data_IF_421857314403
#
_entry.id   IF_421857314403
#
_cell.length_a   1.000
_cell.length_b   1.000
_cell.length_c   1.000
_cell.angle_alpha   90.00
_cell.angle_beta   90.00
_cell.angle_gamma   90.00
#
_symmetry.space_group_name_H-M   'P 1'
#
loop_
_entity.id
_entity.type
_entity.pdbx_description
1 polymer ?
#
# COMPACT_ATOMS: atom_id res chain seq x y z
N UNK A 1 16.73 -5.28 -4.51
CA UNK A 1 17.75 -5.65 -3.60
C UNK A 1 18.13 -5.09 -2.91
N UNK A 2 18.57 -5.62 -1.22
CA UNK A 2 19.39 -4.41 -0.56
C UNK A 2 20.85 -5.06 -0.38
N UNK A 3 21.90 -4.61 -0.96
CA UNK A 3 22.76 -4.77 -0.21
C UNK A 3 23.48 -4.52 1.21
N UNK A 4 24.74 -4.94 1.87
CA UNK A 4 25.16 -5.16 3.03
C UNK A 4 24.29 -4.77 4.26
N UNK A 5 23.14 -5.63 4.21
CA UNK A 5 22.30 -5.78 5.17
C UNK A 5 22.82 -6.77 6.63
N UNK A 6 22.92 -6.26 7.56
CA UNK A 6 23.25 -6.96 8.85
C UNK A 6 22.31 -7.49 9.49
N UNK A 7 22.11 -8.83 9.50
CA UNK A 7 20.76 -9.51 10.69
C UNK A 7 21.94 -10.71 11.64
N UNK A 8 21.96 -10.08 13.01
CA UNK A 8 22.18 -11.15 14.03
C UNK A 8 24.26 -11.25 13.50
N UNK A 9 24.71 -9.87 13.27
CA UNK A 9 26.07 -9.45 13.05
C UNK A 9 26.68 -10.37 11.64
N UNK A 10 25.69 -10.94 10.59
CA UNK A 10 26.41 -11.39 10.07
C UNK A 10 25.66 -10.48 8.56
N UNK A 11 26.32 -10.24 7.50
CA UNK A 11 26.34 -9.24 6.45
C UNK A 11 26.02 -10.45 5.20
N UNK A 12 24.97 -10.01 4.51
CA UNK A 12 24.46 -10.44 3.14
C UNK A 12 23.97 -9.70 2.57
N UNK A 13 23.37 -9.82 1.39
CA UNK A 13 22.32 -9.30 0.33
C UNK A 13 20.51 -9.86 0.40
N UNK A 14 19.51 -8.98 0.70
CA UNK A 14 18.46 -9.79 0.50
C UNK A 14 17.90 -9.65 -0.77
N UNK A 15 17.80 -10.48 -1.46
CA UNK A 15 16.94 -10.82 -2.53
C UNK A 15 15.54 -10.68 -2.31
N UNK A 16 15.08 -9.92 -3.25
CA UNK A 16 13.57 -9.64 -3.38
C UNK A 16 12.46 -10.32 -5.01
N UNK A 17 12.30 -11.55 -4.18
CA UNK A 17 11.16 -12.24 -5.59
C UNK A 17 10.13 -12.06 -5.11
N UNK A 18 8.84 -11.81 -6.79
CA UNK A 18 7.86 -11.76 -6.62
C UNK A 18 7.37 -13.36 -7.93
N UNK A 19 6.23 -13.72 -7.46
CA UNK A 19 5.47 -14.19 -8.37
C UNK A 19 4.16 -14.19 -8.37
N UNK A 20 3.24 -14.65 -9.08
CA UNK A 20 1.31 -14.49 -8.85
C UNK A 20 1.45 -15.91 -7.97
N UNK A 21 0.29 -15.13 -7.10
CA UNK A 21 -0.02 -16.33 -6.14
C UNK A 21 -1.01 -17.49 -7.11
N UNK A 22 -1.36 -17.12 -7.75
CA UNK A 22 -1.81 -18.28 -8.95
C UNK A 22 -0.87 -18.97 -9.36
N UNK A 23 0.49 -18.50 -9.09
CA UNK A 23 1.41 -19.89 -9.69
C UNK A 23 2.36 -20.34 -8.85
N UNK A 24 1.05 -20.13 -7.59
CA UNK A 24 2.41 -21.28 -6.19
C UNK A 24 2.51 -22.19 -6.47
N UNK A 25 1.78 -23.31 -7.47
CA UNK A 25 2.32 -24.63 -7.89
C UNK A 25 3.92 -24.57 -8.81
N UNK A 26 3.77 -23.55 -9.76
CA UNK A 26 5.15 -23.48 -10.66
C UNK A 26 6.67 -23.30 -9.43
N UNK A 27 6.00 -22.14 -8.46
CA UNK A 27 7.11 -21.60 -7.10
C UNK A 27 7.96 -23.19 -6.58
N UNK A 28 6.35 -24.05 -6.46
CA UNK A 28 6.63 -25.39 -5.83
C UNK A 28 7.62 -26.20 -6.21
N UNK A 29 7.10 -26.59 -8.06
CA UNK A 29 7.84 -27.56 -8.71
C UNK A 29 8.99 -26.54 -8.93
N UNK A 30 9.72 -25.38 -9.15
CA UNK A 30 10.87 -24.64 -9.05
C UNK A 30 11.76 -24.98 -7.67
N UNK A 31 11.11 -24.71 -6.53
CA UNK A 31 11.51 -25.47 -4.94
C UNK A 31 12.41 -26.83 -4.68
N UNK A 32 11.87 -27.55 -5.82
CA UNK A 32 11.65 -29.04 -5.53
C UNK A 32 12.90 -29.35 -6.45
N UNK A 33 12.85 -28.79 -8.09
CA UNK A 33 13.82 -29.20 -8.79
C UNK A 33 15.12 -28.01 -8.11
N UNK A 34 15.23 -27.16 -7.47
CA UNK A 34 16.32 -26.69 -7.00
C UNK A 34 16.60 -27.36 -5.34
N UNK A 35 16.04 -28.09 -4.90
CA UNK A 35 16.55 -28.65 -3.69
C UNK A 35 16.61 -28.00 -2.28
N UNK A 36 15.32 -26.81 -2.33
CA UNK A 36 15.16 -25.91 -1.35
C UNK A 36 15.09 -26.93 0.05
N UNK A 37 14.40 -27.75 -0.20
CA UNK A 37 14.38 -28.43 1.13
C UNK A 37 15.12 -29.02 1.69
N UNK A 38 16.98 -28.95 0.78
CA UNK A 38 17.86 -29.73 1.32
C UNK A 38 18.54 -28.26 2.37
N UNK A 39 18.26 -27.31 1.88
CA UNK A 39 18.92 -26.01 2.34
C UNK A 39 18.26 -25.29 3.76
N UNK A 40 16.76 -25.36 3.62
CA UNK A 40 16.33 -24.72 4.92
C UNK A 40 14.60 -25.89 5.08
N UNK A 41 14.25 -26.17 6.42
CA UNK A 41 13.06 -27.09 6.39
C UNK A 41 12.06 -26.42 7.09
N UNK A 42 12.35 -24.83 7.19
CA UNK A 42 11.13 -23.79 7.75
C UNK A 42 11.31 -22.37 7.32
N UNK A 43 9.92 -22.35 6.63
CA UNK A 43 9.83 -20.95 5.80
C UNK A 43 8.87 -19.90 6.31
N UNK A 44 9.63 -18.83 6.77
CA UNK A 44 8.79 -18.25 7.65
C UNK A 44 7.88 -17.14 6.31
N UNK A 45 6.18 -17.59 7.34
CA UNK A 45 5.48 -16.60 5.98
C UNK A 45 4.48 -15.93 6.67
N UNK A 46 3.99 -14.69 6.02
CA UNK A 46 2.44 -14.22 6.72
C UNK A 46 1.24 -13.39 5.83
N UNK A 47 0.21 -13.28 6.21
CA UNK A 47 -0.89 -13.28 5.41
C UNK A 47 -1.57 -14.40 4.86
N UNK A 48 -2.64 -14.08 4.15
CA UNK A 48 -3.43 -15.22 3.39
C UNK A 48 -2.92 -16.20 3.33
N UNK A 49 -1.68 -15.83 2.26
CA UNK A 49 -1.37 -17.22 1.55
C UNK A 49 -0.24 -18.23 2.17
N UNK A 50 -0.05 -18.27 3.99
CA UNK A 50 0.08 -18.75 4.62
C UNK A 50 -0.07 -19.90 5.14
N UNK A 51 -1.60 -19.53 4.84
CA UNK A 51 -3.09 -20.69 5.69
C UNK A 51 -3.48 -20.87 4.99
N UNK A 52 -3.67 -20.95 2.81
CA UNK A 52 -3.98 -21.24 2.18
C UNK A 52 -3.05 -22.43 1.31
N UNK A 53 -1.74 -22.06 1.51
CA UNK A 53 -0.47 -22.99 1.21
C UNK A 53 0.23 -23.98 1.89
N UNK A 54 -0.07 -24.03 2.92
CA UNK A 54 0.49 -24.76 3.94
C UNK A 54 0.63 -26.38 4.18
N UNK A 55 -0.75 -26.56 3.35
CA UNK A 55 -0.58 -28.32 3.32
C UNK A 55 0.47 -28.91 1.56
N UNK A 56 0.34 -27.61 0.74
CA UNK A 56 1.38 -27.77 -0.41
C UNK A 56 2.64 -27.75 -0.14
N UNK A 57 3.20 -26.89 0.71
CA UNK A 57 4.77 -26.97 1.11
C UNK A 57 4.98 -27.66 1.57
N UNK A 58 3.88 -28.29 2.86
CA UNK A 58 4.02 -29.91 3.65
C UNK A 58 4.39 -31.02 2.68
N UNK A 59 3.55 -31.13 2.02
CA UNK A 59 2.97 -32.34 0.91
C UNK A 59 4.05 -32.14 -0.40
N UNK A 60 4.36 -31.07 -0.98
CA UNK A 60 4.53 -31.34 -1.78
C UNK A 60 6.18 -31.08 -1.87
N UNK A 61 6.77 -30.39 -0.79
CA UNK A 61 8.48 -29.95 -0.79
C UNK A 61 8.89 -30.38 0.51
N UNK A 62 8.56 -30.65 1.54
CA UNK A 62 8.88 -31.37 2.38
C UNK A 62 9.48 -30.01 3.67
N UNK A 63 8.36 -28.83 3.35
CA UNK A 63 9.24 -27.41 4.15
C UNK A 63 7.90 -27.24 5.16
N UNK A 64 8.17 -26.81 6.39
CA UNK A 64 6.84 -26.46 7.39
C UNK A 64 7.20 -24.47 7.08
N UNK A 65 5.90 -24.34 7.22
CA UNK A 65 5.83 -22.26 7.34
C UNK A 65 5.81 -22.67 8.94
N UNK A 66 6.67 -21.32 9.14
CA UNK A 66 6.36 -20.86 10.20
C UNK A 66 5.82 -19.53 10.20
N UNK A 67 4.40 -19.83 10.71
CA UNK A 67 3.63 -18.13 10.23
C UNK A 67 3.47 -17.60 11.60
N UNK A 68 3.65 -15.92 11.31
CA UNK A 68 3.57 -14.51 11.87
C UNK A 68 2.49 -13.78 11.04
N UNK A 69 1.82 -13.22 12.30
CA UNK A 69 0.95 -11.92 12.10
C UNK A 69 1.72 -10.98 11.13
N UNK A 70 -0.01 -10.57 10.21
CA UNK A 70 0.41 -9.65 8.95
C UNK A 70 0.89 -8.54 9.28
N UNK A 71 0.44 -7.86 10.71
CA UNK A 71 0.48 -6.44 10.85
C UNK A 71 1.71 -6.57 11.38
N UNK A 72 2.16 -7.15 12.65
CA UNK A 72 3.25 -7.60 13.14
C UNK A 72 4.24 -7.60 12.37
N UNK A 73 4.39 -8.19 11.14
CA UNK A 73 5.09 -8.63 10.42
C UNK A 73 5.45 -7.47 9.36
N UNK A 74 4.30 -6.60 9.20
CA UNK A 74 4.10 -5.80 8.02
C UNK A 74 5.34 -4.44 8.83
N UNK A 75 4.59 -3.78 10.58
CA UNK A 75 5.69 -2.85 10.94
C UNK A 75 6.95 -2.97 11.21
N UNK A 76 6.91 -4.45 11.57
CA UNK A 76 8.75 -4.49 11.47
C UNK A 76 9.69 -4.22 10.28
N UNK A 77 9.08 -4.84 9.20
CA UNK A 77 9.24 -4.71 7.75
C UNK A 77 9.97 -3.61 7.61
N UNK A 78 8.66 -2.57 7.44
CA UNK A 78 9.20 -1.37 6.89
C UNK A 78 9.77 -0.47 8.26
N UNK A 79 9.90 -0.49 9.57
CA UNK A 79 11.29 0.11 9.92
C UNK A 79 12.97 -0.35 10.05
N UNK A 80 12.34 -1.75 9.58
CA UNK A 80 14.17 -2.66 9.48
C UNK A 80 14.33 -1.74 7.76
N UNK A 81 13.36 -1.68 7.35
CA UNK A 81 13.62 -1.16 5.66
C UNK A 81 14.44 0.39 5.85
N UNK A 82 14.07 1.54 6.51
CA UNK A 82 13.83 2.30 6.56
C UNK A 82 15.39 2.54 7.73
N UNK A 83 15.57 1.56 8.45
CA UNK A 83 17.04 1.67 8.82
C UNK A 83 18.05 1.13 7.96
N UNK A 84 17.72 0.67 7.29
CA UNK A 84 18.67 0.26 5.82
C UNK A 84 19.04 1.03 5.11
N UNK A 85 18.03 1.63 4.62
CA UNK A 85 17.28 2.65 3.38
C UNK A 85 17.50 4.20 3.70
N UNK A 86 18.07 5.14 4.39
CA UNK A 86 17.45 6.46 4.38
C UNK A 86 16.69 6.71 3.41
N UNK A 87 16.65 6.31 2.17
CA UNK A 87 15.43 6.74 0.85
C UNK A 87 14.55 6.01 0.75
N UNK A 88 14.35 5.20 1.71
CA UNK A 88 12.92 4.24 1.87
C UNK A 88 11.66 5.10 1.60
N UNK A 89 11.60 6.02 2.68
CA UNK A 89 10.13 6.86 2.98
C UNK A 89 10.45 8.12 1.85
N UNK A 90 9.04 8.51 1.27
CA UNK A 90 9.12 9.35 0.32
C UNK A 90 7.97 9.67 0.14
N UNK A 91 7.36 11.12 -0.03
CA UNK A 91 6.07 11.60 -0.88
C UNK A 91 6.24 12.67 -2.46
N UNK A 92 4.75 12.80 -2.61
CA UNK A 92 5.00 13.27 -3.82
C UNK A 92 4.66 15.08 -3.36
N UNK A 93 5.72 15.99 -3.91
CA UNK A 93 5.34 16.71 -3.85
C UNK A 93 5.07 17.86 -4.93
N UNK A 94 4.34 18.70 -4.82
CA UNK A 94 3.47 19.36 -5.76
C UNK A 94 2.10 18.54 -6.67
N UNK A 95 1.53 17.60 -5.68
CA UNK A 95 0.73 16.48 -5.82
C UNK A 95 -1.05 17.11 -6.01
N UNK A 96 -0.63 18.41 -6.36
CA UNK A 96 -2.12 19.06 -7.05
C UNK A 96 -1.83 19.44 -8.59
N UNK A 97 -0.95 19.72 -9.25
CA UNK A 97 -0.38 19.56 -10.36
C UNK A 97 0.41 18.24 -10.87
N UNK A 98 -0.14 17.27 -11.32
CA UNK A 98 0.46 15.48 -12.06
C UNK A 98 1.78 16.08 -12.73
N UNK A 99 1.68 17.14 -13.33
CA UNK A 99 3.00 17.55 -14.29
C UNK A 99 3.76 17.97 -13.75
N UNK A 100 4.29 18.50 -12.72
CA UNK A 100 5.05 19.06 -11.92
C UNK A 100 5.61 18.13 -10.64
N UNK A 101 4.35 17.31 -10.52
CA UNK A 101 4.68 16.55 -9.30
C UNK A 101 6.26 15.53 -9.05
N UNK A 102 6.92 15.82 -8.20
CA UNK A 102 7.55 15.36 -8.18
C UNK A 102 8.14 14.44 -6.52
N UNK A 103 8.98 13.34 -6.77
CA UNK A 103 8.93 12.40 -5.71
C UNK A 103 10.33 12.23 -4.99
N UNK A 104 10.35 12.74 -3.53
CA UNK A 104 11.34 13.66 -2.84
C UNK A 104 11.12 12.85 -1.52
N UNK A 105 12.41 12.30 -1.03
CA UNK A 105 12.95 11.80 -0.02
C UNK A 105 12.08 12.08 1.74
N UNK A 106 11.49 11.54 1.93
CA UNK A 106 10.93 11.92 3.83
C UNK A 106 12.26 11.29 4.69
N UNK A 107 12.69 12.47 5.77
CA UNK A 107 13.18 11.70 6.80
C UNK A 107 12.20 10.95 7.82
N UNK A 108 12.29 9.42 7.99
CA UNK A 108 11.71 8.88 8.40
C UNK A 108 12.03 8.27 9.50
N UNK A 109 12.93 8.58 10.26
CA UNK A 109 14.14 8.36 11.05
C UNK A 109 13.50 8.38 12.87
N UNK A 110 12.18 10.08 12.79
CA UNK A 110 11.62 9.37 13.91
C UNK A 110 10.26 8.86 13.08
N UNK A 111 9.46 7.50 13.70
CA UNK A 111 8.55 7.30 12.35
C UNK A 111 7.41 8.06 13.56
N UNK A 112 7.62 7.77 14.69
CA UNK A 112 6.46 7.42 15.71
C UNK A 112 5.66 9.12 16.44
N UNK A 113 4.73 8.98 16.21
CA UNK A 113 3.32 8.38 15.83
C UNK A 113 3.37 8.42 14.32
N UNK A 114 2.33 7.28 13.84
CA UNK A 114 2.33 7.24 12.09
C UNK A 114 0.92 6.83 12.44
N UNK A 115 0.41 6.70 11.06
CA UNK A 115 -1.10 6.20 10.42
C UNK A 115 -0.92 4.84 9.79
N UNK A 116 -0.83 3.92 9.56
CA UNK A 116 -0.54 2.66 8.68
C UNK A 116 -1.91 2.42 7.66
N UNK A 117 -1.83 3.02 6.57
CA UNK A 117 -2.78 2.30 5.60
C UNK A 117 -1.94 1.33 4.86
N UNK A 118 -2.77 0.04 5.24
CA UNK A 118 -2.94 -1.38 4.45
C UNK A 118 -3.42 -1.70 3.58
N UNK A 119 -2.93 -1.41 2.14
CA UNK A 119 -4.13 -1.35 0.98
C UNK A 119 -4.01 -2.83 -0.01
N UNK A 120 -4.71 -3.60 0.52
CA UNK A 120 -4.18 -5.28 -0.10
C UNK A 120 -5.54 -5.34 -0.45
N UNK A 121 -7.01 -6.66 -0.70
CA UNK A 121 -7.86 -6.77 -1.14
C UNK A 121 -8.38 -5.76 -0.53
N UNK A 122 -8.80 -6.09 0.60
CA UNK A 122 -9.28 -4.98 1.57
C UNK A 122 -8.76 -3.86 2.14
N UNK A 123 -8.73 -3.21 3.19
CA UNK A 123 -8.12 -1.79 3.56
C UNK A 123 -8.09 -1.93 5.52
N UNK A 124 -7.17 -1.45 6.29
CA UNK A 124 -6.53 -1.84 7.34
C UNK A 124 -5.88 -0.76 7.46
N UNK A 125 -6.39 0.22 8.51
CA UNK A 125 -5.99 1.51 9.00
C UNK A 125 -5.51 1.18 10.45
N UNK A 126 -4.53 1.38 10.36
CA UNK A 126 -3.35 1.20 12.17
C UNK A 126 -3.25 2.88 12.95
N UNK A 127 -3.24 3.27 14.05
CA UNK A 127 -2.47 3.84 14.59
C UNK A 127 -1.40 3.26 15.50
N UNK A 128 -0.11 4.06 14.58
CA UNK A 128 1.19 3.10 15.27
C UNK A 128 1.85 3.85 16.31
N UNK A 129 2.29 3.79 17.36
CA UNK A 129 2.84 4.55 18.39
C UNK A 129 4.49 3.80 18.82
N UNK A 130 4.16 2.48 18.62
CA UNK A 130 5.84 2.03 18.77
C UNK A 130 5.93 0.72 18.32
N UNK A 131 6.90 0.01 17.93
CA UNK A 131 7.36 -0.90 17.53
C UNK A 131 5.90 -2.45 18.02
N UNK A 132 6.10 -2.19 19.03
CA UNK A 132 4.97 -3.48 19.65
C UNK A 132 3.36 -2.80 20.27
N UNK A 133 3.47 -1.24 19.69
CA UNK A 133 2.42 -0.65 20.17
C UNK A 133 2.25 -0.21 19.29
N UNK A 134 0.43 -0.89 18.21
CA UNK A 134 -0.45 -0.13 17.73
C UNK A 134 -1.48 -0.75 17.53
N UNK A 135 -2.93 -0.42 17.49
CA UNK A 135 -4.28 -0.82 17.23
C UNK A 135 -4.26 -0.48 15.89
N UNK A 136 -5.63 -1.57 15.70
CA UNK A 136 -6.30 -1.03 14.22
C UNK A 136 -7.53 -0.12 14.98
N UNK A 137 -7.48 1.22 14.24
CA UNK A 137 -8.28 1.89 14.31
C UNK A 137 -9.97 1.77 13.16
N UNK A 138 -9.17 1.63 11.79
CA UNK A 138 -10.07 1.25 11.14
C UNK A 138 -10.15 0.55 10.05
N UNK A 139 -11.28 0.19 8.74
CA UNK A 139 -11.01 -0.39 7.81
C UNK A 139 -11.92 -0.33 6.82
N UNK A 140 -12.04 -0.87 5.53
CA UNK A 140 -13.14 -1.15 4.31
C UNK A 140 -12.70 -2.32 3.62
N UNK A 141 -14.17 -2.96 3.09
CA UNK A 141 -13.98 -3.40 2.33
C UNK A 141 -13.06 -3.09 0.79
N UNK A 142 -13.61 -1.84 0.87
CA UNK A 142 -13.46 -1.21 -0.41
C UNK A 142 -11.78 -0.90 -0.89
N UNK A 143 -10.94 -1.94 -1.50
CA UNK A 143 -9.92 -1.68 -1.68
C UNK A 143 -9.28 -2.28 -3.15
N UNK A 144 -8.01 -2.90 -3.13
CA UNK A 144 -7.33 -3.59 -3.93
C UNK A 144 -8.59 -4.68 -4.97
N UNK A 145 -8.80 -5.71 -4.22
CA UNK A 145 -9.20 -6.98 -4.49
C UNK A 145 -11.04 -6.32 -5.03
N UNK A 146 -11.55 -5.36 -4.59
CA UNK A 146 -12.79 -4.44 -5.34
C UNK A 146 -12.42 -4.04 -6.36
N UNK A 147 -11.42 -3.13 -6.77
CA UNK A 147 -10.92 -2.22 -7.90
C UNK A 147 -11.12 -3.31 -8.88
N UNK A 148 -9.79 -4.38 -8.95
CA UNK A 148 -9.78 -5.65 -9.87
C UNK A 148 -10.83 -6.09 -10.08
N UNK A 149 -12.37 -6.72 -9.30
CA UNK A 149 -13.24 -7.18 -9.55
C UNK A 149 -14.29 -6.29 -10.04
N UNK A 150 -14.19 -4.95 -9.87
CA UNK A 150 -15.19 -4.21 -10.67
C UNK A 150 -14.67 -3.89 -11.85
N UNK A 151 -13.34 -3.76 -12.28
CA UNK A 151 -12.68 -4.15 -13.70
C UNK A 151 -12.62 -5.02 -14.25
N UNK A 152 -12.34 -6.30 -14.00
CA UNK A 152 -13.42 -7.17 -14.55
C UNK A 152 -14.35 -7.32 -15.15
N UNK A 153 -15.49 -6.98 -14.19
CA UNK A 153 -17.18 -7.26 -14.95
C UNK A 153 -17.27 -5.66 -15.36
N UNK A 154 -16.30 -4.58 -15.35
CA UNK A 154 -16.99 -3.49 -16.63
C UNK A 154 -16.41 -3.64 -17.69
N UNK A 155 -14.98 -4.16 -17.84
CA UNK A 155 -13.96 -4.06 -19.07
C UNK A 155 -14.08 -5.38 -19.59
N UNK A 156 -13.79 -6.23 -18.82
CA UNK A 156 -13.70 -7.75 -19.22
C UNK A 156 -12.27 -8.22 -18.98
N UNK A 157 -11.05 -7.10 -18.20
CA UNK A 157 -9.98 -6.84 -18.04
C UNK A 157 -9.87 -8.52 -16.94
N UNK A 158 -8.39 -9.16 -17.01
CA UNK A 158 -8.43 -10.48 -16.24
C UNK A 158 -7.17 -10.42 -15.57
N UNK A 159 -6.11 -9.09 -15.04
CA UNK A 159 -5.27 -9.08 -14.51
C UNK A 159 -5.24 -7.77 -13.60
N UNK A 160 -4.87 -7.36 -12.69
CA UNK A 160 -4.55 -6.22 -12.07
C UNK A 160 -3.39 -5.10 -12.88
N UNK A 161 -2.73 -6.09 -13.24
CA UNK A 161 -1.86 -5.04 -14.27
C UNK A 161 -2.69 -4.43 -15.11
N UNK A 162 -3.27 -5.24 -16.46
CA UNK A 162 -4.33 -5.18 -17.62
C UNK A 162 -5.05 -3.76 -16.87
N UNK A 163 -5.75 -4.23 -15.49
CA UNK A 163 -6.91 -3.43 -14.90
C UNK A 163 -6.07 -1.59 -15.17
N UNK A 164 -4.46 -1.53 -14.36
CA UNK A 164 -4.07 -0.36 -14.08
C UNK A 164 -3.88 0.37 -15.29
N UNK A 165 -3.42 -0.45 -16.54
CA UNK A 165 -3.11 0.19 -17.87
C UNK A 165 -4.49 0.97 -18.43
N UNK A 166 -5.11 -0.23 -18.32
CA UNK A 166 -6.82 0.34 -18.46
C UNK A 166 -6.54 1.97 -18.00
N UNK A 167 -7.20 1.58 -16.63
CA UNK A 167 -7.16 2.94 -15.72
C UNK A 167 -6.38 3.82 -15.98
N UNK A 168 -4.73 3.75 -16.71
CA UNK A 168 -3.53 4.78 -17.10
C UNK A 168 -4.05 5.55 -18.50
N UNK A 169 -5.14 4.82 -18.99
CA UNK A 169 -5.45 5.71 -20.83
C UNK A 169 -6.84 6.14 -20.40
N UNK A 170 -7.63 6.20 -19.43
CA UNK A 170 -9.01 6.43 -19.00
C UNK A 170 -9.12 7.63 -18.45
N UNK A 171 -10.34 8.56 -18.71
CA UNK A 171 -11.02 9.85 -17.43
C UNK A 171 -11.59 9.49 -16.95
N UNK A 172 -11.82 9.61 -16.17
CA UNK A 172 -13.09 9.66 -15.04
C UNK A 172 -13.63 10.51 -15.58
N UNK A 173 -13.57 11.85 -15.43
CA UNK A 173 -14.56 12.84 -15.75
C UNK A 173 -15.88 12.44 -16.51
N UNK A 174 -15.22 11.66 -17.43
CA UNK A 174 -16.36 11.44 -18.26
C UNK A 174 -17.51 10.30 -17.70
N UNK A 175 -17.30 9.89 -16.17
CA UNK A 175 -18.02 8.44 -15.84
C UNK A 175 -18.60 9.05 -14.13
N UNK A 176 -17.46 10.20 -14.18
CA UNK A 176 -17.89 10.70 -13.03
C UNK A 176 -18.96 11.77 -12.64
N UNK A 177 -19.75 12.12 -11.82
CA UNK A 177 -20.45 13.85 -11.91
C UNK A 177 -19.55 14.38 -11.05
N UNK A 178 -19.23 15.67 -11.57
CA UNK A 178 -18.40 16.24 -11.10
C UNK A 178 -19.22 17.56 -10.28
N UNK A 179 -18.25 18.39 -9.38
CA UNK A 179 -19.22 19.89 -8.98
C UNK A 179 -19.32 20.40 -9.16
N UNK A 180 -18.91 20.99 -10.62
CA UNK A 180 -19.09 22.42 -11.83
C UNK A 180 -20.47 21.62 -12.72
N UNK A 181 -20.68 19.93 -12.47
CA UNK A 181 -22.08 19.38 -13.79
C UNK A 181 -22.89 20.27 -12.50
N UNK A 182 -22.99 19.94 -11.24
CA UNK A 182 -24.07 20.18 -10.25
C UNK A 182 -24.27 21.52 -10.21
N UNK A 183 -23.28 22.69 -10.12
CA UNK A 183 -23.20 23.74 -9.31
C UNK A 183 -22.91 25.18 -10.64
N UNK A 184 -22.52 24.19 -12.07
CA UNK A 184 -22.09 25.28 -13.04
C UNK A 184 -20.38 25.91 -12.65
N UNK A 185 -19.36 25.17 -11.55
CA UNK A 185 -18.85 26.11 -11.10
C UNK A 185 -18.09 25.55 -10.06
N UNK A 186 -17.34 26.05 -9.55
CA UNK A 186 -16.94 26.11 -8.06
C UNK A 186 -17.85 26.18 -6.89
N UNK A 187 -18.29 25.44 -5.94
CA UNK A 187 -19.34 25.56 -4.57
C UNK A 187 -18.90 26.24 -3.79
N UNK A 188 -18.15 27.60 -3.98
CA UNK A 188 -17.71 28.73 -3.08
C UNK A 188 -17.96 28.41 -1.44
N UNK A 189 -19.47 28.24 -1.34
CA UNK A 189 -20.04 28.33 0.42
C UNK A 189 -19.01 27.16 1.01
N UNK A 190 -18.89 26.17 0.48
CA UNK A 190 -17.78 24.83 1.21
C UNK A 190 -16.84 25.12 0.94
N UNK A 191 -16.05 25.68 0.01
CA UNK A 191 -14.51 26.06 -0.68
C UNK A 191 -14.46 24.49 -1.84
N UNK A 192 -15.22 23.84 -2.31
CA UNK A 192 -15.24 22.64 -3.32
C UNK A 192 -15.10 23.14 -4.65
N UNK A 193 -13.98 22.79 -5.19
CA UNK A 193 -13.85 23.10 -6.58
C UNK A 193 -14.55 22.50 -8.00
N UNK A 194 -14.92 23.26 -8.91
CA UNK A 194 -15.89 22.75 -9.76
C UNK A 194 -15.45 21.14 -10.37
N UNK A 195 -13.96 20.83 -10.29
CA UNK A 195 -13.07 19.94 -11.05
C UNK A 195 -13.43 18.65 -9.72
N UNK A 196 -13.41 18.55 -8.29
CA UNK A 196 -14.34 17.59 -7.38
C UNK A 196 -15.22 16.47 -8.10
N UNK A 197 -15.02 15.21 -7.34
CA UNK A 197 -15.79 14.37 -7.41
C UNK A 197 -16.61 14.54 -6.53
N UNK A 198 -18.15 14.85 -7.24
CA UNK A 198 -19.60 15.19 -6.20
C UNK A 198 -20.16 13.85 -6.18
N UNK A 199 -20.25 12.82 -7.30
CA UNK A 199 -20.68 11.15 -7.19
C UNK A 199 -20.03 10.48 -8.48
N UNK A 200 -19.17 9.25 -7.85
CA UNK A 200 -18.46 8.70 -8.57
C UNK A 200 -19.69 7.74 -9.30
N UNK A 201 -19.07 7.31 -10.65
CA UNK A 201 -20.45 7.23 -11.13
C UNK A 201 -21.48 7.64 -11.79
N UNK A 202 -21.57 9.03 -11.48
CA UNK A 202 -23.09 9.84 -11.31
C UNK A 202 -23.41 10.19 -12.69
N UNK A 203 -22.69 10.27 -13.79
CA UNK A 203 -23.02 9.80 -15.36
C UNK A 203 -23.80 8.72 -15.65
N UNK A 204 -23.80 7.74 -15.22
CA UNK A 204 -23.25 6.42 -15.54
C UNK A 204 -25.13 6.13 -15.38
N UNK A 205 -26.19 6.74 -14.93
CA UNK A 205 -27.41 6.47 -14.75
C UNK A 205 -28.64 7.10 -15.78
N UNK A 206 -27.53 8.14 -16.86
CA UNK A 206 -27.89 8.46 -18.20
C UNK A 206 -27.28 7.38 -19.33
N UNK A 207 -28.58 6.93 -20.02
CA UNK A 207 -28.54 6.25 -21.15
C UNK A 207 -26.99 6.11 -22.31
N UNK A 208 -27.64 7.49 -22.70
CA UNK A 208 -26.77 8.08 -23.88
C UNK A 208 -25.45 8.26 -23.36
N UNK A 209 -24.94 8.63 -22.44
CA UNK A 209 -23.56 8.36 -21.52
C UNK A 209 -22.72 7.24 -21.53
N UNK A 210 -23.85 6.30 -21.10
CA UNK A 210 -23.58 4.43 -20.81
C UNK A 210 -22.71 3.90 -22.39
N UNK A 211 -23.54 4.72 -23.19
CA UNK A 211 -23.33 4.07 -24.50
C UNK A 211 -22.05 4.35 -25.21
N UNK A 212 -22.10 5.61 -24.85
CA UNK A 212 -20.54 6.49 -25.33
C UNK A 212 -18.96 6.15 -24.43
N UNK A 213 -18.89 5.30 -23.57
CA UNK A 213 -18.20 5.11 -22.32
C UNK A 213 -17.29 4.04 -22.79
N UNK A 214 -15.91 4.37 -22.66
CA UNK A 214 -14.83 3.61 -23.06
C UNK A 214 -14.19 2.87 -21.93
N UNK A 215 -13.84 1.57 -22.16
CA UNK A 215 -13.49 0.63 -21.05
C UNK A 215 -12.49 0.91 -19.88
N UNK A 216 -11.60 2.25 -20.61
CA UNK A 216 -10.25 2.57 -19.90
C UNK A 216 -11.03 4.11 -19.44
N UNK A 217 -12.00 4.58 -19.49
CA UNK A 217 -12.62 5.61 -18.68
C UNK A 217 -13.46 4.56 -17.54
N UNK A 218 -14.20 3.77 -17.42
CA UNK A 218 -14.54 2.76 -16.31
C UNK A 218 -13.87 2.06 -15.21
N UNK A 219 -12.62 2.02 -16.16
CA UNK A 219 -11.34 1.38 -15.28
C UNK A 219 -10.89 2.58 -14.54
N UNK A 220 -10.99 3.93 -15.20
CA UNK A 220 -10.05 5.25 -14.42
C UNK A 220 -11.10 5.52 -13.22
N UNK A 221 -12.33 5.65 -13.33
CA UNK A 221 -12.95 5.94 -12.78
C UNK A 221 -13.51 5.37 -11.38
N UNK A 222 -13.78 3.97 -11.65
CA UNK A 222 -13.29 3.05 -10.82
C UNK A 222 -12.07 3.05 -9.58
N UNK A 223 -10.38 3.77 -10.29
CA UNK A 223 -9.57 3.46 -9.24
C UNK A 223 -9.66 4.62 -8.83
N UNK A 224 -10.06 5.75 -9.10
CA UNK A 224 -10.39 7.41 -8.81
C UNK A 224 -11.38 6.57 -7.32
N UNK A 225 -12.69 6.12 -7.50
CA UNK A 225 -13.19 6.10 -7.11
C UNK A 225 -13.01 5.70 -5.42
N UNK A 226 -12.50 4.39 -5.61
CA UNK A 226 -11.05 3.26 -4.64
C UNK A 226 -10.60 4.20 -3.90
N UNK A 227 -9.37 4.72 -4.40
CA UNK A 227 -8.25 5.85 -4.23
C UNK A 227 -8.93 6.86 -3.20
N UNK A 228 -10.37 7.85 -3.79
CA UNK A 228 -10.50 8.45 -3.27
C UNK A 228 -11.63 8.07 -1.44
N UNK A 229 -11.89 6.89 -1.00
CA UNK A 229 -12.50 6.27 -0.40
C UNK A 229 -11.47 6.08 0.91
N UNK A 230 -10.19 5.75 0.37
CA UNK A 230 -9.26 5.09 1.19
C UNK A 230 -8.49 6.24 1.37
N UNK A 231 -8.37 7.50 0.48
CA UNK A 231 -7.83 8.64 1.44
C UNK A 231 -8.80 9.45 2.27
N UNK A 232 -10.03 9.57 1.90
CA UNK A 232 -10.96 10.04 2.90
C UNK A 232 -11.27 9.01 4.73
N UNK A 233 -11.16 7.99 4.24
CA UNK A 233 -10.93 6.94 5.79
C UNK A 233 -9.77 7.24 6.41
N UNK A 234 -8.46 7.24 5.53
CA UNK A 234 -6.97 7.48 6.44
C UNK A 234 -7.05 8.91 6.69
N UNK A 235 -7.39 10.38 6.07
CA UNK A 235 -7.71 11.33 6.25
C UNK A 235 -8.37 11.70 7.78
N UNK A 236 -9.77 10.91 7.91
CA UNK A 236 -10.36 11.09 9.22
C UNK A 236 -9.73 10.71 10.47
N UNK A 237 -9.01 9.22 10.15
CA UNK A 237 -8.24 8.07 11.19
C UNK A 237 -7.47 9.04 11.70
N UNK A 238 -6.40 9.77 10.72
CA UNK A 238 -5.62 10.82 10.98
C UNK A 238 -5.82 12.24 12.16
N UNK A 239 -6.92 12.91 11.65
CA UNK A 239 -6.95 13.85 12.34
C UNK A 239 -7.89 13.08 13.60
N UNK A 240 -8.70 12.00 13.50
CA UNK A 240 -8.80 12.02 15.13
C UNK A 240 -8.37 11.37 16.19
N UNK A 241 -7.07 10.62 15.26
CA UNK A 241 -5.78 10.29 16.30
C UNK A 241 -4.49 11.40 16.34
N UNK A 242 -4.89 12.93 15.28
CA UNK A 242 -3.97 13.75 16.28
C UNK A 242 -2.19 13.39 15.36
N UNK A 243 -2.67 12.76 14.25
CA UNK A 243 -1.12 12.00 13.70
C UNK A 243 -1.38 12.67 12.45
N UNK A 244 -0.12 13.29 11.85
CA UNK A 244 0.29 14.15 11.03
C UNK A 244 1.12 13.47 9.41
N UNK A 245 1.77 12.14 9.97
CA UNK A 245 2.09 11.18 9.11
C UNK A 245 1.22 10.16 8.41
N UNK A 246 0.95 9.77 7.62
CA UNK A 246 -0.12 8.72 6.95
C UNK A 246 0.95 7.90 6.26
N UNK A 247 1.08 6.93 6.58
CA UNK A 247 1.85 5.47 5.76
C UNK A 247 1.63 4.83 5.01
N UNK A 248 1.06 4.44 3.77
CA UNK A 248 0.61 4.25 2.20
C UNK A 248 1.00 2.63 1.89
N UNK A 249 0.65 1.81 2.10
CA UNK A 249 1.58 0.46 1.80
C UNK A 249 0.37 -0.52 1.43
N UNK A 250 1.01 -1.47 0.75
CA UNK A 250 0.27 -2.67 0.02
C UNK A 250 0.01 -2.76 -1.37
N UNK A 251 0.05 -4.37 -1.84
CA UNK A 251 0.26 -4.43 -3.38
C UNK A 251 -0.75 -3.79 -4.04
N UNK A 252 -2.01 -2.67 -4.04
CA UNK A 252 -2.42 -1.89 -4.64
C UNK A 252 -1.82 -0.72 -4.90
N UNK A 253 -0.96 -0.80 -4.52
CA UNK A 253 -0.19 0.94 -4.46
C UNK A 253 1.17 0.52 -5.71
N UNK A 254 1.93 -0.82 -5.37
CA UNK A 254 2.96 -0.83 -5.75
C UNK A 254 3.13 -0.84 -7.75
N UNK A 255 2.41 -0.57 -8.22
CA UNK A 255 2.31 -0.54 -9.77
C UNK A 255 1.66 1.10 -10.27
N UNK A 256 1.07 1.87 -8.96
CA UNK A 256 -0.26 2.03 -9.19
C UNK A 256 0.59 4.07 -8.95
N UNK A 257 1.06 4.28 -9.91
CA UNK A 257 1.71 5.62 -9.47
C UNK A 257 0.31 6.58 -9.13
N UNK A 258 -0.87 6.78 -10.34
CA UNK A 258 -2.16 7.26 -10.00
C UNK A 258 -2.46 7.40 -8.84
N UNK A 259 -2.99 6.09 -8.17
CA UNK A 259 -3.71 6.09 -6.62
C UNK A 259 -2.61 6.88 -6.07
N UNK A 260 -1.59 6.34 -5.88
CA UNK A 260 -0.08 7.33 -5.18
C UNK A 260 -0.02 9.19 -5.15
N UNK A 261 -0.27 9.45 -6.20
CA UNK A 261 -0.70 10.77 -6.89
C UNK A 261 -1.90 11.68 -5.87
N UNK A 262 -3.01 10.96 -6.21
CA UNK A 262 -4.62 11.02 -5.83
C UNK A 262 -4.51 11.02 -4.08
N UNK A 263 -3.67 10.33 -3.80
CA UNK A 263 -3.60 10.12 -2.23
C UNK A 263 -2.86 11.43 -1.38
N UNK A 264 -1.66 11.32 -2.00
CA UNK A 264 -0.85 12.55 -2.06
C UNK A 264 -1.62 13.95 -1.84
N UNK A 265 -2.13 14.22 -3.40
CA UNK A 265 -3.12 15.37 -3.43
C UNK A 265 -4.16 15.44 -2.49
N UNK A 266 -5.24 14.07 -2.29
CA UNK A 266 -6.06 13.98 -1.10
C UNK A 266 -5.82 14.71 0.73
N UNK A 267 -4.25 13.95 0.84
CA UNK A 267 -3.62 14.40 1.86
C UNK A 267 -3.54 15.93 2.55
N UNK A 268 -3.19 16.18 1.22
CA UNK A 268 -2.43 17.47 0.76
C UNK A 268 -3.70 18.71 1.06
N UNK A 269 -4.91 18.83 -0.04
CA UNK A 269 -5.64 19.43 -0.29
C UNK A 269 -6.81 19.70 0.69
N UNK A 270 -7.29 17.95 1.39
CA UNK A 270 -8.19 18.33 2.40
C UNK A 270 -7.74 18.52 3.78
N UNK A 271 -6.64 18.46 4.06
CA UNK A 271 -6.06 18.91 5.63
C UNK A 271 -5.26 20.42 5.38
N UNK A 272 -5.54 20.81 4.34
CA UNK A 272 -4.47 22.44 4.31
C UNK A 272 -3.46 22.05 4.43
N UNK A 273 -2.17 21.47 4.11
CA UNK A 273 -1.16 20.73 4.11
C UNK A 273 -0.55 20.22 5.70
N UNK A 274 -1.71 20.13 6.70
CA UNK A 274 -1.24 19.55 7.33
C UNK A 274 -0.78 17.80 7.60
N UNK A 275 -1.50 17.51 6.69
CA UNK A 275 -1.26 15.74 6.82
C UNK A 275 -0.17 15.03 5.68
N UNK A 276 0.37 14.26 5.55
CA UNK A 276 1.15 13.74 4.48
C UNK A 276 1.57 12.16 3.93
N UNK A 277 1.08 12.17 2.79
CA UNK A 277 0.82 10.59 2.48
C UNK A 277 2.05 10.84 2.04
N UNK A 278 2.52 9.36 2.70
CA UNK A 278 4.05 8.93 2.56
C UNK A 278 3.95 7.31 1.78
N UNK A 279 5.05 7.14 1.19
CA UNK A 279 4.86 5.83 0.53
C UNK A 279 6.53 5.34 0.76
N UNK A 280 6.64 4.12 0.51
CA UNK A 280 8.03 3.30 0.74
C UNK A 280 8.52 2.54 -0.62
N UNK A 281 9.68 2.46 -0.93
CA UNK A 281 10.22 2.02 -2.16
C UNK A 281 10.58 0.51 -2.40
N UNK A 282 10.43 -0.51 -1.22
CA UNK A 282 10.54 -1.75 -1.45
C UNK A 282 8.72 -2.43 -1.04
N UNK A 283 7.81 -1.29 -1.47
CA UNK A 283 6.29 -2.10 -1.75
C UNK A 283 6.18 -3.36 -1.34
N UNK A 284 5.41 -3.96 -0.63
CA UNK A 284 5.12 -5.58 -1.56
C UNK A 284 5.91 -6.21 -0.56
N UNK A 285 7.04 -6.75 -0.30
CA UNK A 285 8.09 -7.26 0.59
C UNK A 285 8.03 -6.79 2.24
N UNK A 286 7.61 -6.19 2.79
CA UNK A 286 7.98 -5.38 4.23
C UNK A 286 7.22 -6.46 5.41
N UNK A 287 6.20 -7.61 4.68
CA UNK A 287 5.65 -8.59 5.60
C UNK A 287 6.51 -9.77 5.36
N UNK A 288 7.24 -10.05 4.45
CA UNK A 288 8.29 -11.08 4.20
C UNK A 288 9.32 -10.81 4.95
N UNK A 289 9.79 -9.15 5.05
CA UNK A 289 11.18 -8.98 5.67
C UNK A 289 11.06 -9.21 6.81
N UNK A 290 9.72 -8.45 7.63
CA UNK A 290 9.20 -8.74 9.09
C UNK A 290 9.21 -10.25 9.52
N UNK A 291 8.80 -11.25 8.37
CA UNK A 291 8.62 -12.40 9.06
C UNK A 291 10.02 -13.26 9.31
N UNK A 292 11.13 -12.35 8.41
CA UNK A 292 12.52 -13.04 8.52
C UNK A 292 12.89 -12.44 9.73
N UNK A 293 12.22 -10.91 10.26
CA UNK A 293 13.32 -10.76 11.43
C UNK A 293 12.59 -11.16 12.77
N UNK A 294 11.14 -11.38 12.90
CA UNK A 294 10.77 -12.50 13.99
C UNK A 294 11.33 -13.53 13.97
N UNK A 295 11.51 -14.16 12.85
CA UNK A 295 11.94 -15.44 13.29
C UNK A 295 13.64 -15.39 13.75
N UNK A 296 14.00 -14.10 13.94
CA UNK A 296 15.48 -14.32 14.54
C UNK A 296 15.68 -13.83 15.34
N UNK A 297 13.99 -12.88 16.31
CA UNK A 297 14.31 -12.77 17.33
C UNK A 297 15.02 -11.77 18.21
N UNK A 298 15.71 -10.44 17.53
CA UNK A 298 16.00 -9.53 18.68
C UNK A 298 16.97 -8.47 18.40
N UNK A 299 16.70 -7.86 16.81
CA UNK A 299 17.17 -6.91 16.61
C UNK A 299 16.50 -5.61 16.28
N UNK A 300 15.18 -5.69 16.49
CA UNK A 300 14.35 -4.08 16.79
C UNK A 300 14.53 -3.53 18.30
N UNK A 301 14.51 -4.07 19.48
CA UNK A 301 14.63 -3.71 20.72
C UNK A 301 16.05 -2.71 20.87
N UNK A 302 17.18 -3.49 20.50
CA UNK A 302 18.73 -3.11 20.47
C UNK A 302 18.82 -1.53 19.26
N UNK A 303 18.36 -1.87 18.38
CA UNK A 303 18.52 -0.68 17.26
C UNK A 303 18.15 0.53 18.12
N UNK A 304 16.75 0.85 18.43
CA UNK A 304 15.52 1.97 18.80
C UNK A 304 16.14 2.20 20.01
N UNK A 305 16.64 1.27 20.94
CA UNK A 305 16.95 1.45 22.50
C UNK A 305 18.47 2.43 22.46
N UNK A 306 19.16 2.23 21.39
CA UNK A 306 20.67 3.32 20.87
C UNK A 306 20.21 4.84 20.97
N UNK A 307 19.35 4.69 19.76
CA UNK A 307 18.57 6.29 18.86
C UNK A 307 18.11 6.96 20.63
N UNK A 308 17.62 6.41 21.53
CA UNK A 308 16.72 6.71 22.92
C UNK A 308 17.83 7.39 23.59
N UNK A 309 19.17 7.05 23.57
CA UNK A 309 20.13 7.32 24.78
C UNK A 309 20.78 8.58 24.51
N UNK A 310 20.95 8.95 22.78
CA UNK A 310 22.03 9.77 22.47
C UNK A 310 21.26 11.43 22.90
N UNK A 311 19.86 11.19 23.41
CA UNK A 311 19.31 12.64 23.20
C UNK A 311 18.49 12.80 25.10
N UNK A 312 19.52 12.21 25.63
CA UNK A 312 19.40 12.75 27.05
C UNK A 312 20.48 13.55 28.07
N UNK A 313 21.14 13.72 27.17
CA UNK A 313 22.65 14.14 27.16
C UNK A 313 23.22 15.44 26.59
N UNK A 314 22.29 16.36 26.67
CA UNK A 314 22.19 17.96 26.40
C UNK A 314 21.67 18.71 26.81
#
# INVERSE_FOLDING_TARGET
MMDNVEIRKRKGSLHFIRFPTSEMGNFLSLAKAKGMAQLVTTVCATGGGAFKFEKNFREEVNMKLAKFDELDTLIKGILFAEIQNKSECYFWDNASDIKISEKRTFDFSKPYPFILVNVGSGVSVLAVYGPDNYRRISGTSIGGGTFLGLCCLLTGCSTFEEAIQLATEGDHTRVDKLVKDIYGGDYERFGLHGDLVAASFGQMNLKDKRESISKADLANATLVTITNNIGSIARMCAVNEKIDKVVFVGNFLRVNPISMKLLAYAMDYWSKGTLKALFLEHEGYFGALGCLLQFNGEILSTALNETDFISKDK
#
